data_IF_119799549919
#
_entry.id   IF_119799549919
#
_cell.length_a   1.000
_cell.length_b   1.000
_cell.length_c   1.000
_cell.angle_alpha   90.00
_cell.angle_beta   90.00
_cell.angle_gamma   90.00
#
_symmetry.space_group_name_H-M   'P 1'
#
loop_
_entity.id
_entity.type
_entity.pdbx_description
1 polymer ?
#
# COMPACT_ATOMS: atom_id res chain seq x y z
N UNK A 1 10.81 11.72 33.17
CA UNK A 1 10.84 10.59 32.84
C UNK A 1 10.94 10.12 31.65
N UNK A 2 12.06 9.82 30.80
CA UNK A 2 12.07 9.28 29.63
C UNK A 2 10.89 7.85 29.45
N UNK A 3 10.00 7.85 28.33
CA UNK A 3 9.00 6.44 28.24
C UNK A 3 10.22 5.20 28.03
N UNK A 4 9.94 4.31 28.60
CA UNK A 4 10.53 3.19 28.50
C UNK A 4 10.18 2.31 26.75
N UNK A 5 11.67 2.83 26.47
CA UNK A 5 11.93 1.99 24.62
C UNK A 5 11.55 0.89 24.78
N UNK A 6 10.34 0.01 25.18
CA UNK A 6 10.20 -1.64 24.81
C UNK A 6 10.23 -1.82 23.65
N UNK A 7 11.51 -2.21 23.19
CA UNK A 7 12.09 -3.00 21.49
C UNK A 7 11.21 -4.46 21.73
N UNK A 8 9.87 -4.57 20.80
CA UNK A 8 9.38 -5.79 20.40
C UNK A 8 9.84 -6.16 19.46
N UNK A 9 11.08 -7.05 18.84
CA UNK A 9 11.06 -8.09 18.28
C UNK A 9 9.88 -9.06 18.35
N UNK A 10 8.51 -8.71 18.28
CA UNK A 10 7.27 -9.65 18.26
C UNK A 10 7.14 -10.60 17.06
N UNK A 11 7.02 -11.81 16.95
CA UNK A 11 7.12 -12.37 15.65
C UNK A 11 5.75 -12.39 15.63
N UNK A 12 4.32 -12.23 14.89
CA UNK A 12 3.57 -12.48 14.75
C UNK A 12 3.04 -13.48 13.63
N UNK A 13 2.49 -14.58 14.06
CA UNK A 13 2.33 -15.79 12.95
C UNK A 13 1.22 -15.06 12.10
N UNK A 14 1.11 -15.40 11.21
CA UNK A 14 -0.07 -15.41 9.91
C UNK A 14 -1.33 -15.87 10.35
N UNK A 15 -1.83 -16.83 10.68
CA UNK A 15 -2.78 -17.14 10.99
C UNK A 15 -3.19 -16.57 11.81
N UNK A 16 -2.87 -15.80 12.69
CA UNK A 16 -3.48 -15.34 14.08
C UNK A 16 -4.14 -13.58 13.34
N UNK A 17 -3.48 -13.37 12.09
CA UNK A 17 -4.36 -11.92 11.82
C UNK A 17 -5.25 -11.79 11.50
N UNK A 18 -6.15 -12.25 10.89
CA UNK A 18 -7.64 -12.23 10.75
C UNK A 18 -8.50 -12.19 11.95
N UNK A 19 -7.79 -13.03 12.57
CA UNK A 19 -8.64 -12.77 14.16
C UNK A 19 -8.09 -11.63 15.07
N UNK A 20 -7.68 -10.70 14.50
CA UNK A 20 -6.98 -9.68 15.03
C UNK A 20 -6.96 -8.52 14.34
N UNK A 21 -7.56 -8.74 13.48
CA UNK A 21 -8.04 -7.13 12.46
C UNK A 21 -9.74 -6.98 12.80
N UNK A 22 -10.32 -5.73 13.05
CA UNK A 22 -11.63 -5.85 12.87
C UNK A 22 -11.71 -5.89 11.19
N UNK A 23 -13.33 -6.26 11.05
CA UNK A 23 -13.85 -6.10 9.52
C UNK A 23 -13.14 -4.87 8.65
N UNK A 24 -13.13 -4.03 9.12
CA UNK A 24 -13.07 -2.40 8.54
C UNK A 24 -11.34 -2.40 7.82
N UNK A 25 -10.49 -3.23 9.11
CA UNK A 25 -9.04 -2.97 8.47
C UNK A 25 -8.82 -4.11 8.12
N UNK A 26 -9.39 -5.56 7.49
CA UNK A 26 -9.45 -6.39 6.41
C UNK A 26 -9.48 -5.72 5.39
N UNK A 27 -10.92 -5.37 5.25
CA UNK A 27 -11.26 -4.74 3.83
C UNK A 27 -10.46 -3.52 3.17
N UNK A 28 -9.89 -2.97 4.30
CA UNK A 28 -8.67 -2.02 4.14
C UNK A 28 -7.91 -2.17 3.35
N UNK A 29 -7.27 -3.49 4.04
CA UNK A 29 -6.57 -4.40 3.63
C UNK A 29 -6.25 -4.71 2.01
N UNK A 30 -7.49 -5.40 1.60
CA UNK A 30 -7.77 -5.94 0.60
C UNK A 30 -7.79 -4.32 -0.40
N UNK A 31 -8.47 -3.64 0.07
CA UNK A 31 -8.25 -2.16 -0.77
C UNK A 31 -7.15 -1.63 -1.11
N UNK A 32 -5.95 -1.55 -0.13
CA UNK A 32 -4.72 -1.13 -0.32
C UNK A 32 -4.17 -1.97 -1.42
N UNK A 33 -4.63 -3.38 -1.26
CA UNK A 33 -3.41 -4.47 -1.84
C UNK A 33 -4.11 -4.47 -3.67
N UNK A 34 -6.03 -4.28 -3.88
CA UNK A 34 -5.92 -3.73 -5.04
C UNK A 34 -5.93 -2.43 -5.55
N UNK A 35 -5.40 -0.91 -5.15
CA UNK A 35 -4.89 -0.25 -5.56
C UNK A 35 -3.37 -0.45 -5.90
N UNK A 36 -2.25 -1.58 -5.23
CA UNK A 36 -1.00 -1.41 -5.82
C UNK A 36 -1.23 -2.21 -7.59
N UNK A 37 -1.95 -3.55 -7.43
CA UNK A 37 -2.57 -4.04 -8.74
C UNK A 37 -2.66 -2.59 -9.50
N UNK A 38 -3.70 -1.77 -9.80
CA UNK A 38 -4.01 -0.47 -10.25
C UNK A 38 -3.04 -0.43 -10.75
N UNK A 39 -2.70 0.29 -10.18
CA UNK A 39 -1.04 1.37 -10.13
C UNK A 39 -0.16 0.51 -10.97
N UNK A 40 0.22 -0.68 -10.96
CA UNK A 40 0.71 -1.14 -12.05
C UNK A 40 0.37 -1.21 -13.25
N UNK A 41 -1.32 -1.27 -13.55
CA UNK A 41 -1.66 -1.42 -14.60
C UNK A 41 -1.79 -0.09 -15.10
N UNK A 42 -1.17 0.88 -14.40
CA UNK A 42 -1.08 2.16 -15.10
C UNK A 42 -2.37 3.18 -14.84
N UNK A 43 -3.44 2.74 -14.10
CA UNK A 43 -4.69 3.81 -14.15
C UNK A 43 -4.18 5.15 -13.19
N UNK A 44 -4.72 5.90 -13.28
CA UNK A 44 -4.76 7.22 -13.12
C UNK A 44 -5.34 7.32 -11.35
N UNK A 45 -5.23 8.07 -10.55
CA UNK A 45 -5.36 7.59 -9.10
C UNK A 45 -6.85 8.21 -8.90
N UNK A 46 -7.75 9.19 -9.87
CA UNK A 46 -9.47 9.23 -9.53
C UNK A 46 -9.83 8.15 -10.00
N UNK A 47 -9.02 7.15 -11.27
CA UNK A 47 -9.61 6.61 -11.55
C UNK A 47 -9.50 5.04 -10.64
N UNK A 48 -8.64 4.71 -10.05
CA UNK A 48 -8.87 3.98 -8.74
C UNK A 48 -9.35 3.91 -7.81
N UNK A 49 -9.21 5.51 -7.23
CA UNK A 49 -9.81 5.71 -5.74
C UNK A 49 -11.81 5.35 -6.61
N UNK A 50 -12.44 5.53 -7.67
CA UNK A 50 -13.70 5.20 -8.07
C UNK A 50 -14.11 4.20 -8.15
N UNK A 51 -12.86 3.06 -8.67
CA UNK A 51 -13.24 2.03 -9.03
C UNK A 51 -12.88 1.17 -7.30
N UNK A 52 -12.15 1.44 -6.46
CA UNK A 52 -11.93 0.92 -5.29
C UNK A 52 -12.86 1.49 -4.22
N UNK A 53 -13.93 2.41 -4.20
CA UNK A 53 -14.42 3.24 -3.09
C UNK A 53 -13.71 3.66 -2.80
N UNK A 54 -12.74 3.92 -2.18
CA UNK A 54 -11.38 4.98 -1.63
C UNK A 54 -11.75 6.70 -1.83
N UNK A 55 -11.27 7.58 -0.98
CA UNK A 55 -10.48 8.40 -1.38
C UNK A 55 -9.45 8.14 -1.76
N UNK A 56 -8.89 9.41 -2.62
CA UNK A 56 -7.57 9.69 -3.81
C UNK A 56 -6.64 10.20 -2.46
N UNK A 57 -6.51 10.61 -1.51
CA UNK A 57 -5.42 10.42 -0.42
C UNK A 57 -5.30 9.12 0.10
N UNK A 58 -6.18 8.23 0.10
CA UNK A 58 -5.75 6.74 0.12
C UNK A 58 -4.72 5.81 -0.43
N UNK A 59 -5.11 6.29 -1.66
CA UNK A 59 -4.30 6.27 -3.37
C UNK A 59 -3.04 6.69 -3.24
N UNK A 60 -2.68 8.00 -2.98
CA UNK A 60 -1.67 8.49 -3.09
C UNK A 60 -0.84 7.72 -2.00
N UNK A 61 -1.18 7.61 -0.66
CA UNK A 61 -0.52 7.07 0.59
C UNK A 61 -0.31 5.50 0.39
N UNK A 62 -0.72 4.96 -0.15
CA UNK A 62 -0.71 3.77 -0.82
C UNK A 62 0.51 3.43 -1.93
N UNK A 63 0.29 4.59 -2.73
CA UNK A 63 1.57 4.55 -3.68
C UNK A 63 2.65 4.92 -3.47
N UNK A 64 3.04 5.96 -2.22
CA UNK A 64 4.01 6.46 -1.68
C UNK A 64 4.95 5.20 -0.68
N UNK A 65 4.22 4.36 -0.46
CA UNK A 65 4.39 3.45 0.49
C UNK A 65 4.97 1.92 -0.18
N UNK A 66 4.39 1.58 -1.21
CA UNK A 66 5.45 1.25 -2.00
C UNK A 66 6.39 1.15 -2.48
N UNK A 67 6.76 2.57 -2.97
CA UNK A 67 8.08 3.46 -3.54
C UNK A 67 8.95 3.18 -2.00
N UNK A 68 8.56 3.41 -1.15
CA UNK A 68 8.78 3.66 0.41
C UNK A 68 9.62 2.05 0.71
N UNK A 69 8.84 1.20 0.92
CA UNK A 69 8.59 -0.50 1.77
C UNK A 69 9.42 -1.56 0.59
N UNK A 70 9.12 -0.94 -1.07
CA UNK A 70 9.52 -2.19 -1.96
C UNK A 70 8.61 -3.26 -1.95
N UNK A 71 7.27 -3.35 -1.81
CA UNK A 71 6.13 -4.55 -1.17
C UNK A 71 5.82 -5.02 -1.94
N UNK A 72 6.96 -5.20 -3.51
CA UNK A 72 6.56 -6.54 -4.34
C UNK A 72 8.04 -6.95 -3.96
N UNK A 73 8.99 -6.55 -3.48
CA UNK A 73 10.36 -7.58 -3.14
C UNK A 73 9.76 -8.61 -2.01
N UNK A 74 9.02 -8.71 -1.20
CA UNK A 74 8.41 -9.50 -0.50
C UNK A 74 7.94 -10.71 -1.32
N UNK A 75 6.83 -10.47 -2.67
CA UNK A 75 6.21 -11.22 -3.16
C UNK A 75 6.73 -11.70 -4.32
N UNK A 76 6.99 -13.06 -4.52
CA UNK A 76 8.08 -13.43 -5.56
C UNK A 76 7.84 -13.28 -6.71
N UNK A 77 6.97 -12.41 -7.54
CA UNK A 77 6.78 -12.27 -8.70
C UNK A 77 7.58 -11.02 -9.64
N UNK A 78 8.63 -11.38 -9.98
CA UNK A 78 9.69 -11.15 -10.79
C UNK A 78 8.58 -9.94 -11.96
N UNK A 79 8.54 -9.00 -11.38
CA UNK A 79 9.00 -7.79 -12.46
C UNK A 79 9.17 -6.57 -11.74
N UNK A 80 9.95 -5.58 -11.50
CA UNK A 80 10.44 -4.44 -11.55
C UNK A 80 9.27 -3.62 -12.71
N UNK A 81 8.11 -3.61 -12.28
CA UNK A 81 6.96 -3.07 -12.98
C UNK A 81 7.34 -1.47 -12.78
N UNK A 82 7.96 -0.54 -13.50
CA UNK A 82 8.10 0.89 -13.04
C UNK A 82 6.83 1.00 -13.20
N UNK A 83 6.52 2.25 -12.27
CA UNK A 83 4.73 2.64 -12.28
C UNK A 83 4.70 2.95 -13.47
N UNK A 84 3.88 2.56 -14.85
CA UNK A 84 3.59 3.48 -15.86
C UNK A 84 2.33 4.40 -15.32
N UNK A 85 2.66 5.10 -14.09
CA UNK A 85 1.60 6.16 -13.90
C UNK A 85 1.57 7.59 -14.43
N UNK A 86 0.11 8.19 -14.93
CA UNK A 86 0.11 9.32 -15.71
C UNK A 86 -0.27 10.60 -14.99
N UNK A 87 0.27 10.19 -13.48
CA UNK A 87 0.55 11.02 -12.32
C UNK A 87 1.92 11.37 -11.70
N UNK A 88 2.38 11.89 -12.49
CA UNK A 88 4.11 11.84 -12.11
C UNK A 88 4.43 13.02 -10.36
N UNK A 89 3.79 13.72 -10.64
CA UNK A 89 3.26 14.92 -9.60
C UNK A 89 3.75 14.14 -8.14
N UNK A 90 2.93 13.19 -7.33
CA UNK A 90 2.79 12.09 -6.61
C UNK A 90 4.09 11.72 -6.15
N UNK A 91 5.28 11.57 -6.77
CA UNK A 91 6.74 11.43 -6.13
C UNK A 91 7.25 12.47 -6.49
N UNK A 92 7.00 13.25 -6.39
CA UNK A 92 7.18 15.12 -6.49
C UNK A 92 8.20 14.95 -8.00
N UNK A 93 7.80 14.28 -9.34
CA UNK A 93 8.63 14.28 -10.42
C UNK A 93 7.77 15.10 -10.84
N UNK A 94 8.47 16.45 -11.66
CA UNK A 94 7.93 17.28 -11.99
C UNK A 94 8.24 16.71 -13.79
N UNK A 95 7.62 16.93 -14.59
CA UNK A 95 7.87 16.55 -15.92
C UNK A 95 8.90 17.24 -16.74
#
# INVERSE_FOLDING_TARGET
>A
MSKPKISKDIIIPLDILPKLLTPSESRMLKNRWQILNLLENGLPIRAIAEKVKVGTDTVVRTARLREKMNLRGATAEKNRATIKTKTPWIFGKND
#
